data_IF_947452605557
#
_entry.id   IF_947452605557
#
_cell.length_a   1.000
_cell.length_b   1.000
_cell.length_c   1.000
_cell.angle_alpha   90.00
_cell.angle_beta   90.00
_cell.angle_gamma   90.00
#
_symmetry.space_group_name_H-M   'P 1'
#
loop_
_entity.id
_entity.type
_entity.pdbx_description
1 polymer ?
#
# COMPACT_ATOMS: atom_id res chain seq x y z
N UNK A 1 -22.95 -4.58 9.27
CA UNK A 1 -22.31 -5.74 10.02
C UNK A 1 -22.76 -5.36 12.21
N UNK A 2 -22.97 -6.27 12.37
CA UNK A 2 -22.72 -6.28 14.50
C UNK A 2 -21.94 -6.01 14.81
N UNK A 3 -21.30 -5.10 15.84
CA UNK A 3 -19.68 -5.46 16.58
C UNK A 3 -19.32 -6.35 16.93
N UNK A 4 -20.43 -8.11 17.13
CA UNK A 4 -19.69 -9.33 17.20
C UNK A 4 -19.25 -9.84 15.83
N UNK A 5 -19.78 -9.31 14.67
CA UNK A 5 -19.41 -9.53 13.28
C UNK A 5 -18.61 -9.50 13.05
N UNK A 6 -17.95 -8.29 13.22
CA UNK A 6 -16.87 -7.15 12.75
C UNK A 6 -15.44 -7.69 13.83
N UNK A 7 -16.02 -8.09 15.43
CA UNK A 7 -15.30 -8.51 16.47
C UNK A 7 -14.66 -10.21 15.44
N UNK A 8 -15.05 -10.60 15.36
CA UNK A 8 -15.47 -11.78 14.82
C UNK A 8 -14.21 -12.19 13.24
N UNK A 9 -14.49 -11.27 12.21
CA UNK A 9 -14.00 -10.85 11.37
C UNK A 9 -12.81 -10.70 11.67
N UNK A 10 -12.37 -9.42 12.27
CA UNK A 10 -11.30 -9.26 12.86
C UNK A 10 -10.07 -9.89 13.28
N UNK A 11 -10.77 -11.01 14.41
CA UNK A 11 -9.74 -12.27 14.87
C UNK A 11 -10.09 -13.18 13.79
N UNK A 12 -10.17 -13.54 12.58
CA UNK A 12 -10.13 -14.75 11.68
C UNK A 12 -8.74 -13.90 10.91
N UNK A 13 -8.75 -13.03 10.68
CA UNK A 13 -7.81 -11.86 9.87
C UNK A 13 -6.31 -11.91 10.71
N UNK A 14 -6.28 -11.56 12.17
CA UNK A 14 -5.06 -11.76 12.83
C UNK A 14 -4.70 -13.04 13.09
N UNK A 15 -5.69 -14.45 13.19
CA UNK A 15 -4.90 -15.31 13.09
C UNK A 15 -4.41 -15.86 11.88
N UNK A 16 -4.89 -15.32 10.58
CA UNK A 16 -4.43 -15.83 9.66
C UNK A 16 -3.27 -15.24 9.46
N UNK A 17 -2.95 -13.88 9.78
CA UNK A 17 -1.47 -13.42 9.87
C UNK A 17 -0.85 -13.77 10.60
N UNK A 18 -0.87 -13.80 11.87
CA UNK A 18 -0.06 -14.69 12.97
C UNK A 18 0.97 -15.51 12.49
N UNK A 19 -0.10 -16.57 11.95
CA UNK A 19 -0.16 -18.05 11.70
C UNK A 19 0.79 -17.98 10.49
N UNK A 20 1.19 -16.58 9.46
CA UNK A 20 1.47 -16.60 7.99
C UNK A 20 0.54 -17.28 7.19
N UNK A 21 -0.47 -17.93 7.12
CA UNK A 21 -1.67 -18.47 6.32
C UNK A 21 -2.66 -17.91 5.61
N UNK A 22 -2.71 -18.73 4.61
CA UNK A 22 -4.50 -18.14 3.85
C UNK A 22 -5.31 -18.72 4.31
N UNK A 23 -6.59 -17.97 4.11
CA UNK A 23 -7.59 -18.69 4.61
C UNK A 23 -8.64 -18.18 3.36
N UNK A 24 -9.29 -19.18 2.87
CA UNK A 24 -9.97 -19.80 1.57
C UNK A 24 -10.95 -18.47 1.41
N UNK A 25 -12.01 -17.61 2.54
CA UNK A 25 -12.50 -16.30 2.50
C UNK A 25 -13.08 -15.84 3.88
N UNK A 26 -13.18 -14.74 3.85
CA UNK A 26 -14.43 -14.66 5.36
C UNK A 26 -15.61 -15.14 5.10
N UNK A 27 -15.61 -15.62 6.22
CA UNK A 27 -17.53 -16.64 6.04
C UNK A 27 -18.25 -15.69 5.83
N UNK A 28 -19.82 -15.98 5.14
CA UNK A 28 -20.67 -14.93 4.79
C UNK A 28 -21.26 -14.38 5.62
N UNK A 29 -21.41 -15.24 6.77
CA UNK A 29 -22.21 -14.41 8.30
C UNK A 29 -21.44 -13.22 8.91
N UNK A 30 -20.06 -13.34 8.20
CA UNK A 30 -18.95 -11.99 9.16
C UNK A 30 -18.60 -11.50 8.16
N UNK A 31 -19.01 -11.52 7.05
CA UNK A 31 -18.14 -11.16 5.45
C UNK A 31 -19.03 -9.56 5.51
N UNK A 32 -18.05 -8.37 5.24
CA UNK A 32 -18.34 -6.84 4.68
C UNK A 32 -18.68 -7.16 3.47
N UNK A 33 -19.77 -6.09 3.22
CA UNK A 33 -20.85 -6.03 2.16
C UNK A 33 -20.61 -4.80 1.87
N UNK A 34 -20.32 -3.80 1.84
CA UNK A 34 -20.08 -1.99 1.40
C UNK A 34 -18.83 -1.84 2.28
N UNK A 35 -18.31 -0.83 1.68
CA UNK A 35 -16.86 -0.50 2.30
C UNK A 35 -16.99 0.36 3.96
N UNK A 36 -17.79 0.76 4.00
CA UNK A 36 -17.95 0.78 5.82
C UNK A 36 -17.96 -0.18 6.69
N UNK A 37 -18.47 -1.44 6.14
CA UNK A 37 -18.25 -2.41 7.24
C UNK A 37 -16.92 -2.96 6.66
N UNK A 38 -15.94 -2.93 5.50
CA UNK A 38 -14.72 -3.13 5.11
C UNK A 38 -13.26 -2.40 6.51
N UNK A 39 -14.04 -1.33 5.94
CA UNK A 39 -13.12 -0.47 6.95
C UNK A 39 -13.18 -0.93 8.71
N UNK A 40 -14.17 -0.84 9.18
CA UNK A 40 -14.78 -0.87 10.31
C UNK A 40 -14.15 -2.65 10.89
N UNK A 41 -14.07 -3.71 10.12
CA UNK A 41 -13.23 -4.83 10.21
C UNK A 41 -11.53 -4.47 10.56
N UNK A 42 -11.44 -3.28 9.03
CA UNK A 42 -10.24 -3.20 9.25
C UNK A 42 -8.91 -2.44 10.14
N UNK A 43 -9.97 -1.45 10.56
CA UNK A 43 -9.95 -0.81 12.36
C UNK A 43 -9.89 -1.69 13.36
N UNK A 44 -11.08 -2.55 13.56
CA UNK A 44 -10.86 -3.25 14.36
C UNK A 44 -9.34 -4.53 14.28
N UNK A 45 -9.41 -5.02 13.20
CA UNK A 45 -7.73 -5.54 13.13
C UNK A 45 -6.67 -5.29 13.32
N UNK A 46 -6.87 -3.52 13.04
CA UNK A 46 -5.64 -2.83 13.28
C UNK A 46 -5.70 -2.72 15.18
N UNK A 47 -6.94 -2.33 15.59
CA UNK A 47 -6.46 -2.49 17.08
C UNK A 47 -6.27 -3.32 17.84
N UNK A 48 -6.95 -4.68 17.39
CA UNK A 48 -6.62 -6.13 18.04
C UNK A 48 -4.91 -6.30 17.82
N UNK A 49 -4.43 -5.92 16.67
CA UNK A 49 -2.58 -6.40 16.19
C UNK A 49 -2.41 -5.11 17.34
N UNK A 50 -2.56 -3.93 17.69
CA UNK A 50 -1.52 -3.31 18.72
C UNK A 50 -0.47 -2.62 17.86
N UNK A 51 -0.30 -2.77 16.79
CA UNK A 51 0.82 -2.36 15.86
C UNK A 51 0.83 -0.80 15.97
N UNK A 52 2.03 -0.01 15.78
CA UNK A 52 2.28 1.43 15.55
C UNK A 52 1.73 1.48 14.23
N UNK A 53 0.90 2.84 13.46
CA UNK A 53 0.86 2.57 12.26
C UNK A 53 1.97 4.05 11.89
N UNK A 54 3.02 3.68 10.70
CA UNK A 54 3.96 4.34 10.35
C UNK A 54 3.47 5.24 9.08
N UNK A 55 2.32 4.98 8.41
CA UNK A 55 1.70 6.00 7.69
C UNK A 55 0.45 4.99 7.03
N UNK A 56 0.46 5.45 5.99
CA UNK A 56 -0.81 5.01 4.96
C UNK A 56 -0.42 4.66 3.66
N UNK A 57 -0.76 3.65 3.03
CA UNK A 57 -1.07 3.15 1.56
C UNK A 57 -2.30 3.69 0.64
N UNK A 58 -2.09 3.98 -0.21
CA UNK A 58 -3.36 4.68 -1.25
C UNK A 58 -3.09 3.27 -2.10
N UNK A 59 -4.18 2.20 -2.03
CA UNK A 59 -4.26 1.02 -3.37
C UNK A 59 -5.34 1.26 -4.24
N UNK A 60 -5.57 0.57 -5.30
CA UNK A 60 -6.56 0.28 -6.75
C UNK A 60 -6.25 1.53 -7.23
N UNK A 61 -5.46 2.38 -6.98
CA UNK A 61 -5.15 3.30 -7.96
C UNK A 61 -5.11 3.42 -9.51
N UNK A 62 -4.80 2.23 -9.94
CA UNK A 62 -4.68 1.78 -11.21
C UNK A 62 -5.77 1.16 -11.89
N UNK A 63 -6.21 1.66 -12.84
CA UNK A 63 -7.41 1.40 -14.01
C UNK A 63 -8.13 -0.03 -14.12
N UNK A 64 -7.10 -0.83 -14.38
CA UNK A 64 -7.16 -2.38 -14.89
C UNK A 64 -7.62 -2.36 -13.47
N UNK A 65 -7.03 -2.65 -12.20
CA UNK A 65 -7.00 -2.74 -10.72
C UNK A 65 -8.20 -2.04 -10.34
N UNK A 66 -8.89 -1.68 -10.52
CA UNK A 66 -9.99 -0.82 -9.85
C UNK A 66 -11.14 -1.66 -11.02
N UNK A 67 -11.21 -1.74 -12.71
CA UNK A 67 -12.20 -2.67 -13.08
C UNK A 67 -12.05 -4.26 -12.39
N UNK A 68 -10.93 -4.92 -11.75
CA UNK A 68 -10.90 -6.46 -11.79
C UNK A 68 -11.54 -6.36 -10.65
N UNK A 69 -11.22 -5.05 -9.21
CA UNK A 69 -11.70 -5.46 -8.20
C UNK A 69 -13.36 -4.41 -8.17
N UNK A 70 -13.96 -4.56 -9.09
CA UNK A 70 -15.09 -3.50 -9.44
C UNK A 70 -15.33 -2.32 -8.14
N UNK A 71 -14.02 -1.36 -8.01
CA UNK A 71 -14.27 -0.21 -7.30
C UNK A 71 -13.93 0.58 -8.27
N UNK A 72 -15.36 1.47 -8.06
CA UNK A 72 -14.33 3.33 -8.90
C UNK A 72 -13.88 4.27 -8.50
N UNK A 73 -13.20 4.10 -7.18
CA UNK A 73 -12.52 4.38 -6.56
C UNK A 73 -11.08 4.13 -5.58
N UNK A 74 -10.01 4.37 -5.35
CA UNK A 74 -9.33 4.11 -4.32
C UNK A 74 -9.60 3.55 -2.81
N UNK A 75 -8.95 2.94 -2.60
CA UNK A 75 -8.84 2.78 -1.20
C UNK A 75 -7.52 2.94 -0.25
N UNK A 76 -7.78 2.56 1.05
CA UNK A 76 -6.21 3.43 1.98
C UNK A 76 -6.58 2.09 3.01
N UNK A 77 -5.19 1.76 3.43
CA UNK A 77 -5.04 0.95 4.63
C UNK A 77 -3.94 1.16 5.42
N UNK A 78 -3.66 0.75 6.75
CA UNK A 78 -2.38 1.28 7.46
C UNK A 78 -0.98 0.71 7.20
N UNK A 79 -0.19 1.49 6.98
CA UNK A 79 1.70 0.81 6.83
C UNK A 79 2.22 0.88 8.31
N UNK A 80 2.16 -0.43 9.13
CA UNK A 80 2.40 -0.65 10.36
C UNK A 80 4.43 -0.80 10.61
N UNK A 81 4.65 -0.22 11.46
CA UNK A 81 6.11 0.27 11.53
C UNK A 81 6.97 -1.26 10.99
N UNK A 82 6.14 -2.56 11.79
CA UNK A 82 7.14 -3.44 11.81
C UNK A 82 7.20 -4.02 10.55
N UNK A 83 6.73 -3.41 9.52
CA UNK A 83 6.84 -3.59 8.14
C UNK A 83 7.42 -2.87 6.69
N UNK A 84 7.88 -1.74 7.71
CA UNK A 84 8.66 -0.93 6.94
C UNK A 84 10.16 -1.23 7.23
N UNK A 85 10.38 -1.14 5.66
CA UNK A 85 11.96 -1.49 5.93
C UNK A 85 12.84 -0.08 4.90
N UNK A 86 14.14 0.21 5.37
CA UNK A 86 15.21 1.14 4.78
C UNK A 86 15.87 -0.49 3.34
N UNK A 87 16.38 0.30 2.67
CA UNK A 87 16.79 -0.48 1.82
C UNK A 87 19.01 -0.55 2.05
N UNK A 88 19.29 -1.72 1.83
CA UNK A 88 18.81 -3.10 1.03
C UNK A 88 17.92 -4.20 2.33
N UNK A 89 16.76 -4.27 1.60
CA UNK A 89 16.25 -4.89 2.82
C UNK A 89 16.38 -6.78 2.52
N UNK A 90 16.11 -7.73 3.16
CA UNK A 90 16.45 -9.43 3.11
C UNK A 90 14.91 -9.52 3.85
N UNK A 91 13.73 -10.15 3.03
CA UNK A 91 12.75 -10.22 3.67
C UNK A 91 12.74 -12.18 2.98
N UNK A 92 11.59 -12.81 3.96
CA UNK A 92 11.60 -14.20 3.84
C UNK A 92 10.48 -14.65 3.31
N UNK A 93 10.35 -14.88 1.89
CA UNK A 93 9.37 -15.43 1.19
C UNK A 93 7.91 -15.98 1.58
N UNK A 94 8.14 -17.02 2.99
CA UNK A 94 7.20 -17.66 3.81
C UNK A 94 6.43 -16.87 4.62
N UNK A 95 7.21 -15.31 4.71
CA UNK A 95 6.80 -14.81 6.19
C UNK A 95 5.51 -13.91 4.98
N UNK A 96 5.51 -13.82 3.62
CA UNK A 96 4.77 -12.91 3.39
C UNK A 96 4.07 -13.75 2.10
N UNK A 97 2.98 -14.67 2.61
CA UNK A 97 2.22 -15.58 1.42
C UNK A 97 1.22 -15.03 0.74
N UNK A 98 0.75 -14.95 -0.51
CA UNK A 98 1.65 -15.00 -1.49
C UNK A 98 2.41 -13.84 -1.58
N UNK A 99 3.73 -14.20 -2.01
CA UNK A 99 4.68 -12.64 -2.21
C UNK A 99 4.51 -12.41 -3.56
N UNK A 100 3.58 -11.01 -3.70
CA UNK A 100 4.01 -10.09 -4.90
C UNK A 100 4.40 -9.37 -4.35
N UNK A 101 5.38 -7.98 -5.79
CA UNK A 101 5.85 -7.45 -5.83
C UNK A 101 5.51 -5.73 -6.83
N UNK A 102 5.25 -5.21 -6.25
CA UNK A 102 4.75 -3.50 -6.55
C UNK A 102 5.94 -2.68 -6.53
N UNK A 103 6.28 -1.78 -7.37
CA UNK A 103 7.29 -0.51 -7.89
C UNK A 103 6.15 0.45 -7.60
N UNK A 104 6.39 1.74 -6.34
CA UNK A 104 5.54 2.93 -5.89
C UNK A 104 6.33 3.72 -5.54
N UNK A 105 5.26 5.27 -5.64
CA UNK A 105 6.42 6.21 -5.34
C UNK A 105 6.09 6.30 -3.41
N UNK A 106 6.80 6.89 -2.58
CA UNK A 106 6.17 6.86 -1.34
C UNK A 106 7.12 8.23 -1.14
N UNK A 107 5.89 8.70 -0.20
CA UNK A 107 6.11 10.03 0.09
C UNK A 107 6.03 10.52 1.80
N UNK A 108 7.06 11.45 1.95
CA UNK A 108 7.38 11.82 3.46
C UNK A 108 6.70 12.96 3.48
N UNK A 109 5.79 13.47 4.79
CA UNK A 109 5.49 15.17 4.76
C UNK A 109 6.37 16.03 6.02
N UNK A 110 6.18 16.42 5.41
CA UNK A 110 7.32 17.69 6.74
C UNK A 110 6.26 18.21 7.81
N UNK A 111 4.88 18.17 7.22
CA UNK A 111 3.99 18.87 8.60
C UNK A 111 2.83 17.82 8.41
N UNK A 112 2.41 18.33 9.16
CA UNK A 112 0.43 17.03 9.01
C UNK A 112 -0.34 18.32 8.12
N UNK A 113 -1.08 17.09 7.89
CA UNK A 113 -2.37 17.39 6.90
C UNK A 113 -3.49 16.64 8.23
N UNK A 114 -4.16 17.74 8.98
CA UNK A 114 -4.76 17.25 9.78
C UNK A 114 -6.64 17.08 9.61
N UNK A 115 -7.42 16.53 10.30
CA UNK A 115 -8.37 16.79 9.61
C UNK A 115 -9.03 17.81 9.55
N UNK A 116 -10.01 17.74 8.30
CA UNK A 116 -11.12 19.52 8.40
C UNK A 116 -12.38 19.12 7.58
N UNK A 117 -13.43 19.97 7.46
CA UNK A 117 -14.44 20.26 6.57
C UNK A 117 -14.11 20.21 5.22
N UNK A 118 -13.33 21.14 4.84
CA UNK A 118 -12.25 21.83 3.45
C UNK A 118 -11.86 20.83 2.88
N UNK A 119 -12.32 19.94 1.68
CA UNK A 119 -11.35 19.26 1.58
C UNK A 119 -9.55 19.79 0.73
N UNK A 120 -8.71 19.20 1.09
CA UNK A 120 -7.28 19.84 0.61
C UNK A 120 -6.93 19.73 -0.65
N UNK A 121 -6.59 21.13 -1.47
CA UNK A 121 -6.60 21.20 -2.66
C UNK A 121 -4.84 20.64 -2.65
N UNK A 122 -4.44 20.26 -4.11
CA UNK A 122 -3.09 19.66 -4.70
C UNK A 122 -2.45 20.73 -4.14
N UNK A 123 -1.93 21.81 -4.27
CA UNK A 123 -1.11 22.98 -3.80
C UNK A 123 -0.66 22.97 -2.47
N UNK A 124 -1.62 22.53 -1.68
CA UNK A 124 -1.62 22.29 0.10
C UNK A 124 -1.42 21.53 0.21
N UNK A 125 -1.24 19.89 -0.66
CA UNK A 125 -0.64 19.12 -0.24
C UNK A 125 0.59 18.66 -0.83
N UNK A 126 0.80 19.73 -1.95
CA UNK A 126 2.25 19.46 -2.14
C UNK A 126 3.44 20.25 -1.54
N UNK A 127 3.13 21.09 -0.64
CA UNK A 127 3.49 22.48 0.31
C UNK A 127 3.54 21.19 1.44
N UNK A 128 2.93 20.27 1.46
CA UNK A 128 3.17 19.65 2.99
C UNK A 128 4.42 18.46 2.47
N UNK A 129 4.50 17.55 1.38
CA UNK A 129 5.60 16.68 0.71
C UNK A 129 7.10 17.04 1.54
N UNK A 130 7.99 16.38 2.26
CA UNK A 130 9.10 16.62 2.65
C UNK A 130 9.85 16.10 1.72
N UNK A 131 9.84 14.60 1.11
CA UNK A 131 10.78 13.51 0.24
C UNK A 131 9.92 13.31 -0.42
N UNK A 132 10.17 12.45 -1.57
CA UNK A 132 9.70 11.37 -2.72
C UNK A 132 10.80 10.41 -2.74
N UNK A 133 9.73 9.28 -2.17
CA UNK A 133 11.05 8.12 -2.10
C UNK A 133 10.75 6.52 -3.25
N UNK A 134 11.25 6.43 -3.75
CA UNK A 134 11.49 4.96 -4.40
C UNK A 134 11.11 3.71 -4.02
N UNK A 135 9.89 3.42 -4.03
CA UNK A 135 9.63 2.06 -3.00
C UNK A 135 9.23 0.60 -3.93
N UNK A 136 9.07 -0.39 -3.02
CA UNK A 136 8.99 -1.46 -3.10
C UNK A 136 7.98 -2.22 -2.35
N UNK A 137 6.68 -1.98 -2.29
CA UNK A 137 5.68 -3.22 -1.89
C UNK A 137 5.79 -4.57 -2.02
N UNK A 138 5.47 -5.00 -0.75
CA UNK A 138 5.67 -6.22 -0.85
C UNK A 138 4.24 -6.68 -0.58
N UNK A 139 3.17 -6.96 -1.64
CA UNK A 139 1.67 -7.30 -1.55
C UNK A 139 1.45 -8.60 -0.87
N UNK A 140 1.05 -9.19 0.37
CA UNK A 140 0.83 -10.29 1.11
C UNK A 140 -0.77 -10.19 1.29
N UNK A 141 -1.53 -11.06 1.21
CA UNK A 141 -3.15 -10.69 1.61
C UNK A 141 -3.07 -12.23 2.13
N UNK A 142 -3.73 -13.07 3.40
CA UNK A 142 -4.23 -13.71 3.97
C UNK A 142 -5.50 -14.58 3.25
N UNK A 143 -6.13 -14.30 2.09
CA UNK A 143 -7.15 -14.60 1.29
C UNK A 143 -6.92 -15.23 0.21
N UNK A 144 -7.09 -16.60 -0.07
CA UNK A 144 -6.87 -16.98 -1.20
C UNK A 144 -7.45 -16.57 -2.39
N UNK A 145 -6.82 -17.18 -3.57
CA UNK A 145 -7.37 -16.33 -5.43
C UNK A 145 -7.19 -14.71 -4.93
N UNK A 146 -6.43 -14.18 -4.18
CA UNK A 146 -5.93 -12.65 -4.67
C UNK A 146 -5.04 -12.56 -5.84
N UNK A 147 -5.51 -11.54 -6.71
CA UNK A 147 -6.21 -10.80 -7.03
C UNK A 147 -8.11 -10.75 -6.96
N UNK A 148 -8.36 -12.17 -7.54
CA UNK A 148 -9.69 -12.44 -7.68
C UNK A 148 -10.97 -12.29 -6.26
N UNK A 149 -10.74 -12.01 -5.39
CA UNK A 149 -11.30 -11.98 -3.72
C UNK A 149 -12.25 -10.53 -4.13
N UNK A 150 -13.06 -10.89 -3.44
CA UNK A 150 -14.51 -9.45 -3.44
C UNK A 150 -13.21 -8.15 -2.59
N UNK A 151 -13.33 -6.84 -3.38
CA UNK A 151 -12.98 -5.90 -2.93
C UNK A 151 -13.54 -5.17 -1.35
N UNK A 152 -14.01 -6.19 -0.81
CA UNK A 152 -14.72 -5.73 0.85
C UNK A 152 -13.91 -6.54 1.60
N UNK A 153 -13.37 -7.44 1.27
CA UNK A 153 -12.57 -8.70 2.08
C UNK A 153 -11.37 -8.45 1.53
N UNK A 154 -10.79 -7.77 0.71
CA UNK A 154 -9.35 -7.45 0.73
C UNK A 154 -9.27 -5.63 1.54
N UNK A 155 -9.85 -4.59 1.43
CA UNK A 155 -9.78 -3.65 2.22
C UNK A 155 -9.92 -4.36 3.76
N UNK A 156 -11.16 -5.17 4.39
CA UNK A 156 -10.65 -5.88 5.69
C UNK A 156 -9.73 -6.22 5.97
N UNK A 157 -9.06 -6.74 5.44
CA UNK A 157 -7.34 -7.46 5.28
C UNK A 157 -6.42 -6.70 5.20
N UNK A 158 -6.74 -4.84 5.61
CA UNK A 158 -5.81 -4.05 5.76
C UNK A 158 -5.09 -4.24 4.18
N UNK A 159 -6.04 -4.20 3.18
CA UNK A 159 -5.24 -4.23 2.00
C UNK A 159 -4.64 -4.94 1.35
N UNK A 160 -4.52 -5.79 1.64
CA UNK A 160 -3.49 -7.18 1.25
C UNK A 160 -2.31 -6.48 1.66
N UNK A 161 -1.84 -5.69 3.05
CA UNK A 161 -0.49 -5.23 3.27
C UNK A 161 0.77 -6.46 4.08
N UNK A 162 1.69 -6.83 2.96
CA UNK A 162 3.08 -7.39 3.53
C UNK A 162 3.95 -6.70 4.10
N UNK A 163 4.96 -6.31 3.36
CA UNK A 163 5.83 -5.13 3.84
C UNK A 163 6.20 -3.77 2.88
N UNK A 164 6.77 -2.51 3.29
CA UNK A 164 7.22 -1.78 2.06
C UNK A 164 8.35 -1.57 2.38
N UNK A 165 9.22 -1.66 1.39
CA UNK A 165 10.83 -1.12 1.27
C UNK A 165 10.80 -0.12 0.64
N UNK A 166 12.09 1.12 1.43
CA UNK A 166 12.26 1.95 0.74
C UNK A 166 13.39 3.08 0.27
N UNK A 167 13.27 3.21 -0.37
CA UNK A 167 15.10 3.91 -0.61
C UNK A 167 15.15 5.02 -0.29
N UNK A 168 16.63 5.85 -0.58
CA UNK A 168 16.60 7.32 0.10
C UNK A 168 15.43 7.96 -0.58
N UNK A 169 15.22 9.36 0.01
CA UNK A 169 14.34 10.39 -0.32
C UNK A 169 15.11 11.50 -0.80
N UNK A 170 14.24 11.93 -2.45
CA UNK A 170 14.69 12.96 -2.85
C UNK A 170 13.89 13.91 -2.45
N UNK A 171 14.85 15.06 -1.72
CA UNK A 171 14.18 16.77 -1.31
C UNK A 171 13.93 17.53 -2.53
N UNK A 172 14.54 17.36 -3.27
CA UNK A 172 14.29 18.19 -4.75
C UNK A 172 13.18 17.22 -5.61
N UNK A 173 12.08 16.72 -5.37
CA UNK A 173 11.59 15.88 -6.30
C UNK A 173 10.60 16.84 -6.79
N UNK A 174 10.81 18.24 -6.73
CA UNK A 174 9.68 18.94 -7.44
C UNK A 174 10.36 19.43 -8.41
N UNK A 175 12.03 19.28 -8.93
CA UNK A 175 12.31 19.40 -10.59
C UNK A 175 12.19 18.36 -10.97
N UNK A 176 11.18 17.05 -10.41
CA UNK A 176 11.56 15.70 -11.40
C UNK A 176 10.17 15.58 -11.95
N UNK A 177 9.83 15.22 -12.93
CA UNK A 177 8.66 15.12 -13.76
C UNK A 177 8.21 13.55 -12.89
N UNK A 178 7.08 13.65 -12.14
CA UNK A 178 6.89 12.20 -11.93
C UNK A 178 6.02 11.51 -11.91
N UNK A 179 4.97 12.29 -12.81
CA UNK A 179 3.68 11.51 -13.89
C UNK A 179 4.72 11.22 -15.20
N UNK A 180 5.49 11.48 -15.88
CA UNK A 180 6.42 10.85 -17.24
C UNK A 180 7.51 10.03 -16.48
N UNK A 181 8.07 9.73 -14.97
CA UNK A 181 8.71 9.18 -14.59
C UNK A 181 8.93 7.83 -14.79
N UNK A 182 10.12 7.34 -16.23
CA UNK A 182 10.03 5.37 -16.03
C UNK A 182 10.33 5.18 -14.82
N UNK A 183 9.59 3.94 -14.80
CA UNK A 183 10.01 2.84 -13.61
C UNK A 183 9.85 1.43 -14.14
N UNK A 184 11.27 1.07 -13.73
CA UNK A 184 11.41 -0.36 -14.12
C UNK A 184 11.41 -1.48 -12.82
N UNK A 185 11.77 -2.31 -12.80
CA UNK A 185 11.46 -3.42 -12.02
C UNK A 185 12.41 -4.67 -13.00
N UNK A 186 14.12 -4.45 -11.89
CA UNK A 186 14.84 -5.70 -12.46
C UNK A 186 15.02 -6.84 -11.62
N UNK A 187 15.12 -8.07 -11.83
CA UNK A 187 15.05 -8.79 -11.23
C UNK A 187 16.01 -10.21 -11.66
N UNK A 188 17.01 -10.55 -10.65
CA UNK A 188 18.58 -10.70 -11.09
C UNK A 188 18.99 -10.04 -12.17
N UNK A 189 19.09 -8.99 -11.95
CA UNK A 189 19.90 -7.96 -13.43
C UNK A 189 19.20 -7.86 -14.79
N UNK A 190 18.05 -8.50 -14.54
CA UNK A 190 17.34 -8.16 -15.48
C UNK A 190 15.83 -8.03 -15.73
N UNK A 191 15.38 -6.82 -16.70
CA UNK A 191 14.39 -6.31 -16.63
C UNK A 191 13.14 -6.56 -16.90
N UNK A 192 12.32 -7.03 -15.86
CA UNK A 192 10.63 -7.68 -16.08
C UNK A 192 9.59 -6.76 -16.42
N UNK A 193 9.34 -6.13 -15.72
CA UNK A 193 8.42 -5.11 -15.63
C UNK A 193 8.56 -3.43 -16.09
N UNK A 194 7.90 -2.61 -17.00
CA UNK A 194 8.22 -1.73 -16.86
C UNK A 194 7.06 -0.21 -16.32
N UNK A 195 7.05 0.72 -16.39
CA UNK A 195 6.05 1.47 -16.11
C UNK A 195 6.35 2.91 -16.03
N UNK A 196 5.54 3.85 -15.77
CA UNK A 196 5.03 5.26 -15.24
C UNK A 196 5.05 5.49 -14.05
N UNK A 197 4.61 6.76 -13.46
CA UNK A 197 4.05 7.36 -12.98
C UNK A 197 2.72 7.71 -12.77
N UNK A 198 2.21 8.29 -13.91
CA UNK A 198 1.05 8.10 -15.30
C UNK A 198 0.13 6.85 -14.77
N UNK A 199 0.87 5.81 -14.80
CA UNK A 199 -0.88 4.68 -14.03
C UNK A 199 -0.79 4.90 -12.65
N UNK A 200 -0.18 5.68 -11.85
CA UNK A 200 -0.49 5.78 -10.57
C UNK A 200 -2.12 7.25 -10.41
N UNK A 201 -3.15 6.89 -10.80
CA UNK A 201 -4.26 7.94 -10.42
C UNK A 201 -3.74 8.80 -11.96
N UNK A 202 -3.18 8.58 -12.50
CA UNK A 202 -2.51 9.40 -13.62
C UNK A 202 -1.35 10.50 -12.98
N UNK A 203 -1.14 10.69 -11.67
CA UNK A 203 -0.02 11.66 -11.13
C UNK A 203 0.61 10.82 -9.70
N UNK A 204 0.96 10.41 -9.22
CA UNK A 204 1.46 9.74 -8.08
C UNK A 204 1.27 10.93 -7.16
N UNK A 205 1.48 11.96 -7.32
CA UNK A 205 0.68 13.21 -6.36
C UNK A 205 -0.55 13.22 -5.80
N UNK A 206 -1.59 13.13 -6.92
CA UNK A 206 -3.03 12.85 -7.02
C UNK A 206 -3.26 11.95 -6.44
N UNK A 207 -2.86 10.89 -5.88
CA UNK A 207 -3.01 9.94 -5.50
C UNK A 207 -2.66 10.06 -4.28
N UNK A 208 -1.58 10.92 -3.59
CA UNK A 208 -1.42 11.22 -2.94
C UNK A 208 -2.19 12.79 -1.92
N UNK A 209 -3.05 13.49 -3.02
CA UNK A 209 -4.19 13.88 -2.69
C UNK A 209 -5.55 13.57 -2.51
N UNK A 210 -5.99 12.30 -3.35
CA UNK A 210 -6.89 11.32 -2.56
C UNK A 210 -6.60 11.33 -1.49
N UNK A 211 -5.60 10.36 -0.66
CA UNK A 211 -5.22 9.67 0.47
C UNK A 211 -5.68 10.71 1.63
N UNK A 212 -4.68 12.10 1.25
CA UNK A 212 -4.95 13.24 1.96
C UNK A 212 -6.59 13.53 2.50
N UNK A 213 -7.26 13.51 1.60
CA UNK A 213 -8.77 13.80 1.99
C UNK A 213 -9.64 13.08 2.57
N UNK A 214 -9.23 11.46 2.25
CA UNK A 214 -9.74 9.94 2.49
C UNK A 214 -9.67 10.28 4.21
N UNK A 215 -8.47 10.48 4.40
CA UNK A 215 -8.26 10.22 6.01
C UNK A 215 -8.37 11.85 6.90
N UNK A 216 -8.50 13.08 6.00
CA UNK A 216 -9.10 13.90 6.60
C UNK A 216 -10.64 13.89 7.00
N UNK A 217 -11.20 13.58 6.15
CA UNK A 217 -12.89 12.75 5.82
C UNK A 217 -12.80 11.77 7.12
N UNK A 218 -12.12 10.86 7.32
CA UNK A 218 -12.79 9.76 7.77
C UNK A 218 -11.51 8.91 8.83
N UNK A 219 -10.96 9.74 9.37
CA UNK A 219 -9.93 9.84 10.65
C UNK A 219 -8.54 11.08 11.15
N UNK A 220 -7.74 10.93 11.19
CA UNK A 220 -6.92 11.56 11.99
C UNK A 220 -5.85 12.59 10.93
N UNK A 221 -6.09 12.10 9.65
CA UNK A 221 -5.06 12.88 8.53
C UNK A 221 -4.22 12.31 8.28
N UNK A 222 -2.88 13.01 7.58
CA UNK A 222 -1.99 12.33 7.58
C UNK A 222 -0.69 13.21 8.55
N UNK A 223 0.25 12.34 9.24
CA UNK A 223 0.92 12.75 9.86
C UNK A 223 2.79 13.15 9.45
N UNK A 224 3.07 14.28 10.12
CA UNK A 224 4.58 14.58 9.54
C UNK A 224 5.59 13.37 10.15
N UNK A 225 6.49 13.30 9.13
CA UNK A 225 7.37 11.78 9.30
C UNK A 225 6.99 10.27 8.72
N UNK A 226 5.35 10.62 8.90
CA UNK A 226 4.40 9.41 8.35
C UNK A 226 5.29 8.99 6.28
N UNK A 227 5.25 7.45 6.17
CA UNK A 227 5.49 6.80 4.81
C UNK A 227 3.63 6.88 4.64
N UNK A 228 3.99 7.20 3.06
CA UNK A 228 2.79 7.33 2.37
C UNK A 228 2.82 6.74 1.00
N UNK A 229 2.59 5.22 0.30
CA UNK A 229 2.22 4.56 -0.46
C UNK A 229 1.31 4.96 -1.46
N UNK A 230 1.38 4.87 -2.82
CA UNK A 230 0.54 5.30 -3.47
C UNK A 230 -0.01 3.98 -4.89
N UNK A 231 0.20 3.14 -4.31
CA UNK A 231 -0.36 2.10 -5.43
C UNK A 231 1.14 1.93 -6.37
N UNK A 232 0.64 1.07 -7.37
CA UNK A 232 1.90 0.74 -7.78
C UNK A 232 2.00 1.14 -9.65
N UNK A 233 3.19 1.88 -9.66
CA UNK A 233 3.47 2.57 -11.04
C UNK A 233 3.89 0.92 -12.03
N UNK A 234 4.30 -0.02 -12.27
CA UNK A 234 4.06 -0.90 -13.00
C UNK A 234 3.28 -2.44 -12.65
N UNK A 235 3.08 -3.31 -13.45
CA UNK A 235 2.41 -4.23 -13.40
C UNK A 235 3.13 -5.38 -12.22
N UNK A 236 2.35 -6.25 -11.47
CA UNK A 236 2.94 -6.79 -10.45
C UNK A 236 3.69 -7.91 -10.86
N UNK A 237 4.20 -8.41 -10.29
CA UNK A 237 5.53 -9.32 -10.15
C UNK A 237 5.40 -10.70 -8.88
N UNK A 238 5.04 -11.70 -9.95
CA UNK A 238 5.02 -12.72 -8.43
C UNK A 238 6.55 -13.17 -7.96
N UNK A 239 6.88 -13.18 -7.28
CA UNK A 239 8.45 -13.24 -6.44
C UNK A 239 8.70 -14.67 -6.36
N UNK A 240 9.57 -15.64 -6.80
CA UNK A 240 10.35 -16.56 -6.43
C UNK A 240 11.72 -16.79 -5.77
N UNK A 241 11.50 -17.32 -4.52
CA UNK A 241 12.82 -17.64 -3.04
C UNK A 241 14.04 -17.13 -4.06
N UNK A 242 14.71 -16.51 -3.43
CA UNK A 242 15.81 -16.02 -4.24
C UNK A 242 16.07 -14.96 -4.91
N UNK A 243 15.11 -14.79 -5.31
CA UNK A 243 15.29 -12.94 -6.16
C UNK A 243 15.72 -12.19 -5.70
N UNK A 244 16.72 -11.53 -6.44
CA UNK A 244 17.14 -10.16 -6.14
C UNK A 244 16.47 -8.93 -7.03
N UNK A 245 15.85 -8.28 -6.26
CA UNK A 245 15.14 -7.27 -7.06
C UNK A 245 15.45 -5.91 -6.26
N UNK A 246 15.61 -4.96 -7.88
CA UNK A 246 15.97 -3.39 -7.93
C UNK A 246 14.62 -2.77 -8.67
N UNK A 247 14.36 -2.01 -7.88
CA UNK A 247 13.44 -1.29 -8.73
C UNK A 247 14.06 0.28 -9.04
N UNK A 248 14.13 0.74 -10.10
CA UNK A 248 14.98 2.20 -11.01
C UNK A 248 13.64 3.39 -10.87
N UNK A 249 13.64 4.26 -10.27
CA UNK A 249 12.97 5.45 -10.77
C UNK A 249 13.78 6.53 -11.68
N UNK A 250 13.54 6.56 -12.43
CA UNK A 250 14.70 7.34 -13.49
C UNK A 250 15.16 8.90 -12.79
N UNK A 251 15.94 8.93 -12.05
CA UNK A 251 16.27 10.57 -11.69
C UNK A 251 15.65 10.68 -9.93
N UNK A 252 15.21 9.47 -9.81
CA UNK A 252 14.50 9.44 -8.24
C UNK A 252 15.61 8.94 -7.56
N UNK A 253 16.06 7.61 -7.91
CA UNK A 253 16.73 6.39 -7.46
C UNK A 253 16.45 5.12 -7.68
N UNK A 254 17.08 4.58 -6.83
CA UNK A 254 16.53 2.63 -6.63
C UNK A 254 16.25 2.26 -5.52
N UNK A 255 15.70 1.04 -5.17
CA UNK A 255 15.28 0.44 -4.13
C UNK A 255 15.81 -1.04 -4.56
N UNK A 256 16.31 -1.28 -3.04
CA UNK A 256 16.90 -2.92 -3.38
C UNK A 256 15.85 -4.10 -2.09
N UNK A 257 15.90 -4.88 -3.17
CA UNK A 257 15.24 -6.02 -2.11
C UNK A 257 15.40 -7.54 -2.47
N UNK A 258 16.31 -7.79 -1.65
CA UNK A 258 16.60 -9.85 -1.57
C UNK A 258 15.62 -10.31 -1.00
N UNK A 259 14.94 -11.72 -1.52
CA UNK A 259 13.90 -12.39 -1.24
C UNK A 259 14.76 -14.04 -1.37
N UNK A 260 14.82 -14.35 0.11
CA UNK A 260 15.12 -16.12 0.72
C UNK A 260 13.78 -16.85 0.89
N UNK A 261 14.44 -18.08 1.32
CA UNK A 261 13.40 -19.45 1.50
C UNK A 261 12.24 -19.08 2.96
#
# INVERSE_FOLDING_TARGET
>A
MTPAEIEQAAQLLKKARLEKSVIAHIPAGIRPRNLDEAYAVQDRLAEILGLETAGWFCACTNRKIQQMLKLEEPYYARLFKTVLFAEPAVLKASDYPPMVIECEFGFTLARDLSCRATPYERTEVEAAVQAVHPTIEVVAGHLENWPAQEAWSVIADNGTDGALVYGAGSRCWRDLDLVRMPVSLLVNGRCVRKGSGENVLGDPLQALVWLANARSRDGDGLKAGQMHNTGTATEIYWVTPGDELVAEFTGLGTVALQVTE
#
